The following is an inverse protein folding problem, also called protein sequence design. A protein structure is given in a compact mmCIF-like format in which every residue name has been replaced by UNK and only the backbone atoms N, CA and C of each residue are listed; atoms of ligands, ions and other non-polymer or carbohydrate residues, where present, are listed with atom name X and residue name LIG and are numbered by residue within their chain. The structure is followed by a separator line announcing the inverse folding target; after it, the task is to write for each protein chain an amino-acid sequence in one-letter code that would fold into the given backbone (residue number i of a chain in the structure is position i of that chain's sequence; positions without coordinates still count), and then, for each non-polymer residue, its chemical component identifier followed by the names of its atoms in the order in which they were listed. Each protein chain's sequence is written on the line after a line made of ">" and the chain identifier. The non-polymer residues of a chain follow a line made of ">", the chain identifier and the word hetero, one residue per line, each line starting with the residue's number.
data_IF_481173783702
#
_entry.id   IF_481173783702
#
_cell.length_a   1.000
_cell.length_b   1.000
_cell.length_c   1.000
_cell.angle_alpha   90.00
_cell.angle_beta   90.00
_cell.angle_gamma   90.00
#
_symmetry.space_group_name_H-M   'P 1'
#
loop_
_entity.id
_entity.type
_entity.pdbx_description
1 polymer ?
#
# COMPACT_ATOMS: atom_id res chain seq x y z
N UNK A 1 23.30 23.73 -10.00
CA UNK A 1 24.39 23.05 -9.52
C UNK A 1 23.94 21.80 -8.81
N UNK A 2 25.53 21.02 -9.12
CA UNK A 2 25.32 19.52 -8.38
C UNK A 2 25.91 19.27 -7.14
N UNK A 3 24.97 18.69 -6.34
CA UNK A 3 25.12 18.10 -4.64
C UNK A 3 25.24 17.17 -4.61
N UNK A 4 26.12 16.81 -3.88
CA UNK A 4 26.85 15.59 -3.34
C UNK A 4 26.31 15.04 -1.94
N UNK A 5 25.37 14.39 -1.13
CA UNK A 5 25.38 13.97 -0.21
C UNK A 5 26.31 13.27 0.56
N UNK A 6 26.77 14.09 1.47
CA UNK A 6 27.90 13.29 2.89
C UNK A 6 27.23 13.36 3.86
N UNK A 7 27.12 12.20 4.57
CA UNK A 7 26.73 12.16 6.17
C UNK A 7 28.12 12.85 6.90
N UNK A 8 27.70 13.45 7.83
CA UNK A 8 28.96 14.33 8.62
C UNK A 8 28.58 13.74 10.44
N UNK A 9 29.55 13.45 11.10
CA UNK A 9 29.39 13.22 12.34
C UNK A 9 29.65 14.31 13.08
N UNK A 10 28.49 15.05 14.13
CA UNK A 10 27.97 16.08 14.60
C UNK A 10 28.22 15.93 16.21
N UNK A 11 28.55 14.72 16.46
CA UNK A 11 28.53 14.28 18.06
C UNK A 11 29.81 15.15 18.47
N UNK A 12 29.51 15.82 19.59
CA UNK A 12 30.46 16.84 19.73
C UNK A 12 31.50 18.42 18.83
N UNK A 13 30.84 18.18 17.68
CA UNK A 13 31.09 19.16 16.60
C UNK A 13 30.57 20.52 16.91
N UNK A 14 31.11 21.86 17.05
CA UNK A 14 30.75 23.63 17.56
C UNK A 14 29.97 23.93 16.61
N UNK A 15 28.88 24.12 16.26
CA UNK A 15 27.93 24.93 15.55
C UNK A 15 27.52 26.31 16.46
N UNK A 16 27.22 27.54 15.45
CA UNK A 16 27.44 28.70 15.91
C UNK A 16 26.15 29.31 15.01
N UNK A 17 24.81 29.04 15.69
CA UNK A 17 23.54 29.15 14.87
C UNK A 17 23.83 30.54 15.35
N UNK A 18 23.63 32.00 14.68
CA UNK A 18 23.20 33.52 14.49
C UNK A 18 21.97 34.11 14.03
N UNK A 19 21.25 34.30 14.80
CA UNK A 19 19.37 34.28 14.77
C UNK A 19 18.77 34.17 15.89
N UNK A 20 17.81 34.34 16.37
CA UNK A 20 16.87 33.60 17.34
C UNK A 20 15.67 33.72 17.54
N UNK A 21 15.18 33.37 16.19
CA UNK A 21 13.62 33.43 15.76
C UNK A 21 13.21 32.10 15.72
N UNK A 22 12.34 31.77 15.30
CA UNK A 22 11.69 30.64 14.74
C UNK A 22 12.04 29.26 13.93
N UNK A 23 13.01 30.05 12.89
CA UNK A 23 14.21 29.60 11.78
C UNK A 23 15.12 28.83 12.64
N UNK A 24 15.66 30.02 13.77
CA UNK A 24 16.81 29.02 14.17
C UNK A 24 16.36 27.70 14.92
N UNK A 25 15.16 28.13 15.52
CA UNK A 25 14.63 27.42 16.83
C UNK A 25 14.94 26.10 15.86
N UNK A 26 13.54 26.32 14.68
CA UNK A 26 13.65 24.78 13.99
C UNK A 26 15.15 23.81 13.57
N UNK A 27 15.72 24.88 13.26
CA UNK A 27 17.25 24.12 13.26
C UNK A 27 18.13 23.56 14.46
N UNK A 28 18.21 24.12 15.61
CA UNK A 28 18.77 23.67 16.44
C UNK A 28 18.10 22.45 17.25
N UNK A 29 16.64 22.40 16.90
CA UNK A 29 16.19 20.95 16.96
C UNK A 29 16.45 20.02 15.97
N UNK A 30 16.73 20.37 14.73
CA UNK A 30 17.08 19.01 14.03
C UNK A 30 18.64 18.94 14.32
N UNK A 31 18.95 19.35 15.04
CA UNK A 31 20.91 19.36 14.90
C UNK A 31 21.33 18.65 16.68
N UNK A 32 20.41 19.05 17.46
CA UNK A 32 20.47 18.68 19.05
C UNK A 32 20.84 16.98 19.34
N UNK A 33 19.74 16.51 18.82
CA UNK A 33 19.52 14.85 18.50
C UNK A 33 20.43 14.18 17.91
N UNK A 34 21.46 15.01 17.09
CA UNK A 34 23.23 14.15 16.41
C UNK A 34 24.01 14.96 17.17
N UNK A 35 23.94 15.55 18.96
CA UNK A 35 24.97 15.36 19.89
C UNK A 35 25.96 16.91 19.01
N UNK A 36 25.34 17.96 18.64
CA UNK A 36 25.89 19.11 18.30
C UNK A 36 26.09 19.71 19.16
N UNK A 37 27.41 20.68 19.57
CA UNK A 37 27.14 21.69 20.55
C UNK A 37 26.92 22.76 19.84
N UNK A 38 25.77 23.51 19.87
CA UNK A 38 25.20 24.73 19.95
C UNK A 38 25.34 25.67 20.14
N UNK A 39 25.88 27.13 20.00
CA UNK A 39 25.88 28.66 20.66
C UNK A 39 24.91 29.69 19.75
N UNK A 40 23.99 29.79 20.27
CA UNK A 40 23.21 30.61 19.78
C UNK A 40 23.14 32.10 19.90
N UNK A 41 23.98 32.88 18.54
CA UNK A 41 24.29 34.29 18.55
C UNK A 41 23.04 35.39 18.59
N UNK A 42 22.56 35.96 19.08
CA UNK A 42 21.59 37.13 18.74
C UNK A 42 20.96 38.18 19.75
N UNK A 43 20.92 39.33 19.72
CA UNK A 43 19.98 40.36 20.04
C UNK A 43 19.23 39.77 21.37
N UNK A 44 18.03 38.94 20.58
CA UNK A 44 16.55 38.09 21.15
C UNK A 44 16.50 37.01 20.27
N UNK A 45 16.07 36.52 21.90
CA UNK A 45 16.36 34.99 21.29
C UNK A 45 14.63 34.25 22.00
N UNK A 46 13.88 33.94 21.03
CA UNK A 46 12.71 33.17 21.71
C UNK A 46 12.22 32.56 22.82
N UNK A 47 11.74 32.63 23.35
CA UNK A 47 11.11 31.21 24.79
C UNK A 47 11.57 29.97 24.27
N UNK A 48 11.07 29.51 22.89
CA UNK A 48 11.11 28.09 22.65
C UNK A 48 12.60 27.63 22.58
N UNK A 49 13.56 28.55 21.67
CA UNK A 49 15.01 28.34 21.43
C UNK A 49 15.35 28.90 22.91
N UNK A 50 15.28 29.64 23.50
CA UNK A 50 16.11 29.39 24.87
C UNK A 50 15.67 28.31 26.21
N UNK A 51 14.90 27.58 25.81
CA UNK A 51 14.02 26.64 26.72
C UNK A 51 14.40 25.45 26.18
N UNK A 52 15.20 25.56 24.82
CA UNK A 52 16.23 23.93 24.72
C UNK A 52 17.14 23.81 25.67
N UNK A 53 17.49 22.49 26.16
CA UNK A 53 18.85 21.95 26.73
C UNK A 53 19.93 21.58 26.07
N UNK A 54 21.09 22.11 26.18
CA UNK A 54 22.47 22.22 25.36
C UNK A 54 22.90 23.02 24.75
N UNK A 55 22.05 24.07 24.89
CA UNK A 55 22.50 25.72 24.02
C UNK A 55 23.18 26.31 24.67
N UNK A 56 24.15 27.15 24.25
CA UNK A 56 25.39 27.95 24.60
C UNK A 56 24.45 29.13 24.14
N UNK A 57 23.85 30.25 25.10
CA UNK A 57 22.95 31.56 24.66
C UNK A 57 23.74 32.60 25.40
N UNK A 58 24.03 33.80 23.84
CA UNK A 58 24.69 34.79 23.50
C UNK A 58 23.42 35.86 23.39
N UNK A 59 23.26 36.45 24.24
CA UNK A 59 21.89 37.60 23.76
C UNK A 59 22.89 38.93 23.36
N UNK A 60 23.17 39.05 22.33
CA UNK A 60 24.21 39.86 21.81
C UNK A 60 24.53 40.48 20.18
N UNK A 61 24.28 41.45 19.43
CA UNK A 61 24.63 41.14 18.03
C UNK A 61 25.72 40.50 17.55
N UNK A 62 25.96 39.57 16.55
CA UNK A 62 27.36 38.96 16.09
C UNK A 62 28.52 39.73 15.88
N UNK A 63 29.61 39.50 15.93
CA UNK A 63 30.91 39.98 16.00
C UNK A 63 31.56 39.08 15.31
N UNK A 64 32.30 39.10 14.82
CA UNK A 64 33.09 38.92 13.49
C UNK A 64 34.25 37.63 14.39
N UNK A 65 34.56 38.22 15.79
CA UNK A 65 35.42 37.04 16.77
C UNK A 65 34.46 36.10 17.18
N UNK A 66 32.84 35.90 17.05
CA UNK A 66 32.51 34.83 17.21
C UNK A 66 32.55 33.20 16.46
N UNK A 67 33.48 34.13 15.36
CA UNK A 67 34.08 32.97 14.46
C UNK A 67 35.75 32.19 15.01
N UNK A 68 36.03 32.99 16.17
CA UNK A 68 37.19 32.66 16.76
C UNK A 68 36.99 31.85 18.19
N UNK A 69 37.56 31.00 18.37
CA UNK A 69 37.93 29.77 17.60
C UNK A 69 36.61 29.31 16.69
N UNK A 70 37.48 29.06 15.03
CA UNK A 70 36.28 28.47 14.04
C UNK A 70 35.65 27.53 14.73
N UNK A 71 34.13 27.51 14.33
CA UNK A 71 33.04 26.29 14.24
C UNK A 71 33.33 26.04 13.29
N UNK A 72 32.74 23.95 13.93
CA UNK A 72 32.75 23.52 12.65
C UNK A 72 31.62 23.53 11.54
N UNK A 73 30.95 24.75 11.91
CA UNK A 73 29.58 24.55 10.74
C UNK A 73 29.43 25.94 11.21
N UNK A 74 28.54 26.80 10.56
CA UNK A 74 27.31 27.95 11.24
C UNK A 74 26.29 27.86 10.60
N UNK A 75 25.44 28.30 11.10
CA UNK A 75 23.92 28.74 10.42
C UNK A 75 23.90 29.88 10.75
N UNK A 76 23.67 30.86 9.42
CA UNK A 76 23.42 32.65 9.51
C UNK A 76 21.46 32.31 9.17
N UNK A 77 20.88 32.81 10.49
CA UNK A 77 19.52 33.06 10.57
C UNK A 77 19.02 34.01 11.00
N UNK A 78 20.01 35.23 10.91
CA UNK A 78 19.21 36.36 11.30
C UNK A 78 18.21 36.31 10.50
N UNK A 79 17.44 38.04 10.94
CA UNK A 79 16.38 38.29 10.10
C UNK A 79 17.03 39.38 9.03
N UNK A 80 18.48 39.71 9.24
CA UNK A 80 18.74 40.96 8.54
C UNK A 80 19.47 39.92 7.44
N UNK A 81 19.43 40.31 6.27
CA UNK A 81 19.79 39.63 4.91
C UNK A 81 21.23 40.16 4.83
N UNK A 82 21.68 41.40 5.43
CA UNK A 82 23.17 41.57 4.85
C UNK A 82 24.05 41.16 5.64
N UNK A 83 23.30 41.29 6.71
CA UNK A 83 24.30 40.20 8.34
C UNK A 83 24.56 38.77 7.33
N UNK A 84 23.36 38.11 6.89
CA UNK A 84 23.34 36.22 6.41
C UNK A 84 25.07 36.54 5.40
N UNK A 85 24.48 37.08 4.39
CA UNK A 85 25.43 37.29 3.26
C UNK A 85 27.11 37.99 3.79
N UNK A 86 27.03 39.13 4.80
CA UNK A 86 28.28 38.83 5.59
C UNK A 86 28.58 37.51 6.19
N UNK A 87 28.04 37.11 7.31
CA UNK A 87 28.58 35.86 7.71
C UNK A 87 29.04 34.68 6.25
N UNK A 88 28.38 34.60 5.76
CA UNK A 88 28.63 33.83 4.48
C UNK A 88 29.66 33.94 3.98
N UNK A 89 29.95 34.98 3.50
CA UNK A 89 31.59 35.99 3.13
C UNK A 89 33.19 35.30 3.92
N UNK A 90 32.43 35.47 5.21
CA UNK A 90 33.91 35.34 6.09
C UNK A 90 33.92 33.57 6.30
N UNK A 91 32.34 33.02 6.39
CA UNK A 91 32.68 31.78 6.25
C UNK A 91 33.34 31.10 5.72
N UNK A 92 33.31 31.32 4.06
CA UNK A 92 33.68 31.03 2.84
C UNK A 92 35.11 31.45 2.75
N UNK A 93 35.61 32.46 3.11
CA UNK A 93 37.32 33.12 3.20
C UNK A 93 38.15 32.17 4.31
N UNK A 94 36.96 31.48 5.49
CA UNK A 94 37.51 30.82 6.38
C UNK A 94 37.53 29.05 6.35
N UNK A 95 36.94 28.89 5.37
CA UNK A 95 36.93 27.39 4.74
C UNK A 95 36.19 26.71 6.05
N UNK A 96 34.99 27.26 6.35
CA UNK A 96 33.49 27.16 7.46
C UNK A 96 32.82 26.62 6.65
N UNK A 97 32.06 25.63 7.12
CA UNK A 97 30.52 25.35 6.36
C UNK A 97 29.59 25.88 7.29
N UNK A 98 29.40 26.70 5.78
CA UNK A 98 27.66 27.42 6.36
C UNK A 98 26.19 27.11 5.62
N UNK A 99 25.33 27.45 6.46
CA UNK A 99 23.41 27.05 5.89
C UNK A 99 23.29 28.62 5.72
N UNK A 100 22.90 29.19 5.11
CA UNK A 100 21.98 30.46 4.77
C UNK A 100 20.91 30.44 4.73
N UNK A 101 20.04 30.80 5.48
CA UNK A 101 18.90 31.14 5.69
C UNK A 101 17.97 32.05 4.41
N UNK A 102 17.06 31.42 3.45
CA UNK A 102 16.81 31.58 1.93
C UNK A 102 18.00 33.21 1.22
N UNK A 103 18.81 31.92 1.22
CA UNK A 103 19.82 32.51 -0.06
C UNK A 103 20.82 30.97 -0.34
N UNK A 104 20.21 30.21 -1.52
CA UNK A 104 21.17 29.16 -1.79
C UNK A 104 22.31 29.19 -2.19
N UNK A 105 22.28 30.57 -2.76
CA UNK A 105 24.27 30.85 -3.56
C UNK A 105 25.02 31.30 -2.43
N UNK A 106 24.11 31.31 -1.11
CA UNK A 106 25.05 31.43 0.02
C UNK A 106 25.64 30.13 0.55
N UNK A 107 25.16 29.37 0.54
CA UNK A 107 25.70 27.73 1.52
C UNK A 107 26.32 27.35 0.85
N UNK A 108 26.88 26.54 1.67
CA UNK A 108 28.00 25.43 1.44
C UNK A 108 27.41 23.94 2.00
N UNK A 109 26.15 23.93 2.18
CA UNK A 109 25.80 22.69 2.64
C UNK A 109 23.78 22.93 3.05
N UNK A 110 22.98 21.72 2.80
CA UNK A 110 21.84 21.95 3.00
C UNK A 110 21.05 21.00 4.28
N UNK A 111 20.22 21.52 4.64
CA UNK A 111 19.00 20.63 5.45
C UNK A 111 18.34 19.67 4.58
N UNK A 112 18.13 18.40 4.39
CA UNK A 112 17.66 17.63 4.01
C UNK A 112 16.22 17.30 4.89
N UNK A 113 15.25 16.86 4.22
CA UNK A 113 13.95 16.52 4.63
C UNK A 113 14.85 14.87 5.09
N UNK A 114 14.67 14.93 6.64
CA UNK A 114 14.57 13.63 7.07
C UNK A 114 14.10 12.75 7.61
N UNK A 115 14.28 11.49 7.50
CA UNK A 115 13.72 10.17 7.82
C UNK A 115 14.32 9.67 9.34
N UNK A 116 14.28 9.54 10.52
CA UNK A 116 15.01 8.58 11.24
C UNK A 116 14.37 7.73 11.70
N UNK A 117 14.90 6.28 12.13
CA UNK A 117 14.63 4.69 12.74
C UNK A 117 15.87 4.65 13.59
N UNK A 118 16.01 4.79 14.66
CA UNK A 118 17.13 4.87 15.55
C UNK A 118 18.30 4.77 14.41
N UNK A 119 19.95 3.65 14.15
CA UNK A 119 20.87 3.72 13.49
C UNK A 119 20.49 4.71 12.04
N UNK A 120 19.15 3.65 11.44
CA UNK A 120 18.68 4.69 9.95
C UNK A 120 18.74 6.26 9.93
N UNK A 121 18.85 6.87 9.14
CA UNK A 121 19.29 8.02 8.66
C UNK A 121 19.33 8.35 7.17
N UNK A 122 17.85 8.77 6.72
CA UNK A 122 18.16 9.16 5.32
C UNK A 122 17.61 10.24 5.29
N UNK A 123 18.41 11.08 4.55
CA UNK A 123 18.41 12.75 3.80
C UNK A 123 18.00 12.27 2.58
N UNK A 124 16.46 13.42 2.08
CA UNK A 124 16.16 13.20 1.09
C UNK A 124 16.05 14.97 0.70
N UNK A 125 16.47 15.38 -0.46
CA UNK A 125 16.93 16.76 -1.17
C UNK A 125 16.61 16.47 -2.52
N UNK A 126 15.98 17.43 -2.94
CA UNK A 126 15.15 18.33 -4.21
C UNK A 126 16.35 18.98 -4.86
N UNK A 127 17.61 19.07 -4.30
CA UNK A 127 18.27 20.29 -4.74
C UNK A 127 17.82 22.02 -4.53
N UNK A 128 16.41 22.32 -3.63
CA UNK A 128 16.03 23.44 -3.67
C UNK A 128 14.72 23.73 -4.29
N UNK A 129 14.50 22.49 -5.10
CA UNK A 129 13.22 22.42 -6.03
C UNK A 129 11.93 22.81 -5.70
N UNK A 130 11.47 22.07 -4.55
CA UNK A 130 10.13 21.42 -3.91
C UNK A 130 10.67 20.61 -2.60
N UNK A 131 10.90 21.80 -1.30
CA UNK A 131 10.23 21.30 -0.26
C UNK A 131 9.55 20.40 -0.13
N UNK A 132 7.90 20.60 -1.01
CA UNK A 132 6.35 20.17 -0.52
C UNK A 132 6.99 18.49 -0.89
N UNK A 133 7.74 18.17 -2.51
CA UNK A 133 8.19 16.98 -2.86
C UNK A 133 9.04 16.10 -1.47
N UNK A 134 9.87 17.18 -1.32
CA UNK A 134 10.97 16.63 -0.62
C UNK A 134 9.69 15.86 0.95
N UNK A 135 9.28 16.89 1.28
CA UNK A 135 8.23 16.15 2.65
C UNK A 135 7.35 14.96 2.55
N UNK A 136 6.71 15.27 0.99
CA UNK A 136 5.69 13.70 0.34
C UNK A 136 7.08 12.37 0.33
N UNK A 137 8.20 12.94 0.04
CA UNK A 137 9.21 11.56 0.16
C UNK A 137 9.32 10.81 1.48
N UNK A 138 9.52 11.45 2.19
CA UNK A 138 9.62 11.30 3.48
C UNK A 138 8.77 10.50 4.15
N UNK A 139 7.34 11.36 3.98
CA UNK A 139 5.91 10.65 4.77
C UNK A 139 6.07 9.27 3.92
N UNK A 140 5.83 9.04 3.00
CA UNK A 140 5.86 8.04 2.35
C UNK A 140 6.90 6.85 2.48
N UNK A 141 8.29 7.30 2.52
CA UNK A 141 9.30 6.50 3.42
C UNK A 141 9.22 5.90 4.92
N UNK A 142 8.44 7.11 5.63
CA UNK A 142 8.54 6.84 6.93
C UNK A 142 6.90 5.75 7.10
N UNK A 143 5.90 5.77 6.29
CA UNK A 143 5.11 4.13 6.27
C UNK A 143 5.40 3.44 5.76
N UNK A 144 6.90 3.01 4.56
CA UNK A 144 7.10 2.00 4.33
C UNK A 144 7.87 1.58 5.44
N UNK A 145 8.63 2.00 6.42
CA UNK A 145 9.40 1.50 7.20
C UNK A 145 8.50 0.99 8.68
N UNK A 146 8.74 -0.62 8.76
CA UNK A 146 8.16 -0.97 10.22
C UNK A 146 8.49 -0.42 11.30
N UNK A 147 7.84 -0.14 12.25
CA UNK A 147 7.49 0.78 13.44
C UNK A 147 9.01 -0.30 14.06
N UNK A 148 9.05 -1.44 13.77
CA UNK A 148 10.30 -2.44 14.61
C UNK A 148 12.34 -1.93 13.97
N UNK A 149 12.01 -1.15 12.92
CA UNK A 149 13.15 -1.33 12.01
C UNK A 149 14.29 -0.57 12.75
N UNK A 150 14.58 -0.03 13.65
CA UNK A 150 15.44 0.37 14.62
C UNK A 150 15.93 -1.01 15.06
N UNK A 151 14.95 -1.37 15.81
CA UNK A 151 15.75 -2.80 16.56
C UNK A 151 16.31 -4.29 15.66
N UNK A 152 15.79 -3.59 13.95
CA UNK A 152 16.13 -4.73 13.06
C UNK A 152 17.58 -4.37 12.69
N UNK A 153 17.93 -2.85 12.96
CA UNK A 153 19.29 -2.39 12.77
C UNK A 153 20.14 -2.68 13.66
N UNK A 154 19.59 -2.86 14.85
CA UNK A 154 20.56 -3.15 16.26
C UNK A 154 20.72 -4.47 16.28
N UNK A 155 19.97 -5.36 16.06
CA UNK A 155 20.45 -6.90 16.15
C UNK A 155 21.12 -7.22 15.12
N UNK A 156 20.83 -6.44 13.68
CA UNK A 156 21.87 -7.07 12.51
C UNK A 156 23.75 -6.30 12.82
N UNK A 157 23.72 -4.84 13.75
CA UNK A 157 24.89 -4.61 14.05
C UNK A 157 25.28 -5.04 15.19
N UNK A 158 24.50 -5.59 16.15
CA UNK A 158 24.72 -6.66 16.75
C UNK A 158 25.60 -8.16 16.80
N UNK A 159 24.88 -8.57 15.70
CA UNK A 159 25.29 -10.21 14.74
C UNK A 159 26.61 -9.47 13.84
N UNK A 160 26.66 -8.44 13.26
CA UNK A 160 27.90 -8.26 12.61
C UNK A 160 29.47 -7.80 13.64
N UNK A 161 29.01 -7.39 14.89
CA UNK A 161 29.92 -7.21 15.80
C UNK A 161 30.55 -8.55 16.75
N UNK A 162 29.45 -9.52 16.97
CA UNK A 162 30.12 -10.45 17.32
C UNK A 162 30.33 -11.42 15.96
N UNK A 163 30.47 -11.48 15.13
CA UNK A 163 30.96 -12.05 14.08
C UNK A 163 32.55 -11.76 13.99
N UNK A 164 33.17 -10.97 14.53
CA UNK A 164 34.40 -9.84 14.02
C UNK A 164 35.05 -11.03 13.00
N UNK A 165 36.05 -11.39 13.40
CA UNK A 165 37.11 -12.14 12.44
C UNK A 165 36.87 -13.30 11.38
N UNK A 166 35.81 -14.10 12.19
CA UNK A 166 35.12 -14.86 11.38
C UNK A 166 34.97 -14.71 10.26
N UNK A 167 33.85 -13.83 9.77
CA UNK A 167 33.33 -12.99 9.31
C UNK A 167 34.76 -12.96 7.88
N UNK A 168 35.61 -12.36 8.44
CA UNK A 168 37.00 -12.34 7.55
C UNK A 168 37.39 -13.08 6.98
N UNK A 169 37.23 -14.27 7.01
CA UNK A 169 37.64 -15.73 6.49
C UNK A 169 36.82 -15.98 5.35
N UNK A 170 35.21 -15.33 5.41
CA UNK A 170 34.56 -15.49 3.96
C UNK A 170 34.56 -15.01 3.35
N UNK A 171 34.23 -15.33 2.05
CA UNK A 171 34.99 -14.29 0.43
C UNK A 171 33.78 -13.60 0.32
N UNK A 172 33.95 -12.47 -0.40
CA UNK A 172 32.44 -11.06 -0.57
C UNK A 172 31.13 -11.82 -1.04
N UNK A 173 31.04 -12.59 -2.25
CA UNK A 173 29.72 -13.08 -2.24
C UNK A 173 28.83 -13.74 -0.91
N UNK A 174 30.01 -14.55 0.11
CA UNK A 174 29.47 -15.42 0.98
C UNK A 174 29.10 -14.47 2.14
N UNK A 175 29.71 -13.19 2.32
CA UNK A 175 29.54 -12.21 3.14
C UNK A 175 28.01 -11.35 2.76
N UNK A 176 28.12 -10.91 1.24
CA UNK A 176 26.56 -10.30 0.62
C UNK A 176 25.43 -12.01 1.15
N UNK A 177 25.77 -12.86 0.87
CA UNK A 177 24.62 -14.19 1.36
C UNK A 177 24.02 -14.06 2.58
N UNK A 178 25.18 -14.11 2.92
CA UNK A 178 24.79 -13.82 4.94
C UNK A 178 23.97 -12.82 5.05
N UNK A 179 24.36 -11.76 4.55
CA UNK A 179 23.75 -10.41 5.32
C UNK A 179 22.34 -10.17 4.84
N UNK A 180 22.41 -10.77 3.64
CA UNK A 180 20.94 -10.99 2.93
C UNK A 180 19.89 -11.57 4.07
N UNK A 181 20.61 -13.17 4.41
CA UNK A 181 20.20 -14.02 4.99
C UNK A 181 19.56 -13.58 6.52
N UNK A 182 20.51 -12.77 6.94
CA UNK A 182 20.66 -11.96 8.52
C UNK A 182 19.31 -11.14 8.35
N UNK A 183 19.06 -9.66 7.34
CA UNK A 183 18.28 -9.10 7.00
C UNK A 183 16.64 -9.54 7.06
N UNK A 184 16.86 -10.51 5.82
CA UNK A 184 15.79 -11.24 5.82
C UNK A 184 15.20 -11.47 7.00
N UNK A 185 15.45 -12.65 7.82
CA UNK A 185 15.45 -13.11 9.10
C UNK A 185 14.67 -11.77 10.30
N UNK A 186 15.68 -10.68 10.58
CA UNK A 186 15.26 -10.08 11.40
C UNK A 186 14.10 -9.01 10.73
N UNK A 187 14.06 -8.66 9.55
CA UNK A 187 12.47 -8.61 9.26
C UNK A 187 11.72 -9.21 9.39
N UNK A 188 11.12 -10.05 9.28
CA UNK A 188 10.32 -10.98 9.34
C UNK A 188 10.15 -11.36 11.10
N UNK A 189 11.58 -11.32 11.88
CA UNK A 189 11.31 -11.14 13.41
C UNK A 189 10.33 -9.79 13.99
N UNK A 190 10.54 -8.56 12.90
CA UNK A 190 10.68 -7.22 13.68
C UNK A 190 9.15 -6.62 12.66
N UNK A 191 8.36 -7.74 11.76
CA UNK A 191 7.36 -7.28 11.73
C UNK A 191 6.10 -7.93 12.52
N UNK A 192 5.22 -7.36 13.78
CA UNK A 192 4.30 -7.79 14.43
C UNK A 192 3.23 -8.44 13.37
N UNK A 193 3.56 -9.38 12.75
CA UNK A 193 3.07 -10.44 11.79
C UNK A 193 2.49 -11.51 13.01
N UNK A 194 0.71 -11.40 12.81
CA UNK A 194 0.35 -12.83 13.55
C UNK A 194 0.83 -13.94 13.00
N UNK A 195 1.83 -14.71 14.22
CA UNK A 195 2.77 -15.82 13.90
C UNK A 195 2.10 -16.51 12.52
N UNK A 196 3.21 -16.65 11.58
CA UNK A 196 2.50 -17.81 10.14
C UNK A 196 1.99 -18.97 11.00
N UNK A 197 1.16 -19.00 10.15
CA UNK A 197 0.15 -20.30 11.25
C UNK A 197 1.06 -21.69 10.53
N UNK A 198 1.27 -22.25 11.48
CA UNK A 198 1.95 -23.65 12.16
C UNK A 198 2.19 -24.23 10.95
N UNK A 199 3.93 -25.07 10.83
CA UNK A 199 4.37 -25.63 10.11
C UNK A 199 2.89 -26.51 9.17
N UNK A 200 2.70 -26.32 8.14
CA UNK A 200 1.63 -27.08 7.34
C UNK A 200 0.49 -26.45 7.19
N UNK A 201 0.43 -25.41 7.33
CA UNK A 201 -0.80 -24.28 6.74
C UNK A 201 -1.09 -24.04 5.57
N UNK A 202 -2.56 -24.01 5.81
CA UNK A 202 -2.74 -23.35 4.15
C UNK A 202 -4.07 -21.85 4.34
N UNK A 203 -3.44 -21.02 3.26
CA UNK A 203 -4.41 -19.63 3.53
C UNK A 203 -4.94 -19.73 2.60
N UNK A 204 -6.35 -19.55 2.38
CA UNK A 204 -7.62 -19.24 1.77
C UNK A 204 -7.41 -17.81 1.10
N UNK A 205 -7.05 -17.53 0.39
CA UNK A 205 -6.88 -15.76 0.49
C UNK A 205 -7.43 -15.26 -1.08
N UNK A 206 -8.58 -14.43 -0.85
CA UNK A 206 -9.10 -13.64 -1.93
C UNK A 206 -8.02 -12.37 -2.28
N UNK A 207 -7.53 -12.63 -3.77
CA UNK A 207 -7.29 -11.73 -4.55
C UNK A 207 -7.90 -10.74 -4.59
N UNK A 208 -9.35 -10.31 -4.78
CA UNK A 208 -9.97 -8.83 -4.66
C UNK A 208 -10.31 -9.12 -6.37
N UNK A 209 -10.74 -8.13 -7.04
CA UNK A 209 -11.34 -8.12 -8.61
C UNK A 209 -10.94 -7.66 -9.26
N UNK A 210 -9.87 -7.24 -10.10
CA UNK A 210 -9.35 -6.17 -11.02
C UNK A 210 -7.71 -6.26 -10.69
N UNK A 211 -7.46 -5.08 -10.86
CA UNK A 211 -6.12 -4.99 -10.28
C UNK A 211 -5.37 -5.34 -8.76
N UNK A 212 -4.31 -5.89 -8.47
CA UNK A 212 -3.32 -6.34 -7.37
C UNK A 212 -3.60 -5.08 -6.18
N UNK A 213 -3.81 -3.99 -6.38
CA UNK A 213 -4.13 -3.23 -5.60
C UNK A 213 -5.56 -3.49 -4.43
N UNK A 214 -6.38 -4.12 -4.82
CA UNK A 214 -7.69 -4.92 -4.50
C UNK A 214 -7.42 -6.40 -3.33
N UNK A 215 -6.12 -6.30 -3.27
CA UNK A 215 -5.85 -7.76 -2.29
C UNK A 215 -5.79 -6.96 -1.20
N UNK A 216 -6.52 -7.74 -0.06
CA UNK A 216 -6.13 -7.27 1.38
C UNK A 216 -4.74 -7.14 1.75
N UNK A 217 -4.44 -6.31 3.05
CA UNK A 217 -2.85 -6.03 3.67
C UNK A 217 -2.67 -7.38 4.26
N UNK A 218 -3.66 -8.25 4.53
CA UNK A 218 -3.60 -9.26 4.83
C UNK A 218 -3.27 -10.74 4.09
N UNK A 219 -3.90 -10.24 2.97
CA UNK A 219 -3.62 -11.30 2.07
C UNK A 219 -2.13 -11.09 1.22
N UNK A 220 -2.14 -10.10 0.97
CA UNK A 220 -0.44 -9.85 0.28
C UNK A 220 0.57 -10.15 1.52
N UNK A 221 0.71 -9.79 2.25
CA UNK A 221 1.35 -10.26 3.32
C UNK A 221 1.69 -11.63 3.17
N UNK A 222 0.28 -12.30 3.30
CA UNK A 222 0.56 -14.34 3.37
C UNK A 222 1.12 -14.71 1.76
N UNK A 223 1.16 -13.88 0.70
CA UNK A 223 1.42 -14.23 -0.54
C UNK A 223 3.13 -14.09 -0.37
N UNK A 224 3.40 -12.69 0.51
CA UNK A 224 5.08 -12.87 0.17
C UNK A 224 5.46 -13.72 0.91
N UNK A 225 4.92 -14.40 2.06
CA UNK A 225 5.74 -15.25 2.60
C UNK A 225 5.46 -16.96 2.52
N UNK A 226 5.22 -16.83 1.64
CA UNK A 226 4.20 -18.43 0.92
C UNK A 226 5.74 -19.48 0.37
N UNK A 227 5.27 -20.77 0.78
CA UNK A 227 6.24 -21.82 -0.08
C UNK A 227 5.91 -22.39 -1.09
N UNK A 228 4.57 -22.03 -1.60
CA UNK A 228 3.55 -22.28 -2.93
C UNK A 228 2.63 -21.13 -2.73
N UNK A 229 2.08 -21.13 -4.09
CA UNK A 229 1.05 -20.30 -4.23
C UNK A 229 -0.18 -20.99 -5.30
N UNK A 230 -1.27 -21.37 -5.19
CA UNK A 230 -2.03 -22.14 -5.88
C UNK A 230 -3.07 -20.76 -6.60
N UNK A 231 -3.51 -20.79 -7.68
CA UNK A 231 -3.84 -19.95 -8.30
C UNK A 231 -4.75 -20.30 -9.72
N UNK A 232 -5.54 -19.40 -10.02
CA UNK A 232 -6.88 -19.45 -11.33
C UNK A 232 -6.42 -18.22 -12.14
N UNK A 233 -7.65 -17.94 -13.07
CA UNK A 233 -7.27 -17.00 -13.91
C UNK A 233 -8.15 -15.93 -13.92
N UNK A 234 -8.94 -16.10 -12.37
CA UNK A 234 -9.37 -14.72 -12.06
C UNK A 234 -8.58 -13.55 -11.09
N UNK A 235 -7.32 -13.82 -11.41
CA UNK A 235 -6.40 -13.16 -10.64
C UNK A 235 -5.74 -12.34 -11.45
N UNK A 236 -4.97 -10.83 -11.01
CA UNK A 236 -4.10 -10.20 -11.44
C UNK A 236 -3.00 -10.61 -11.51
N UNK A 237 -2.68 -11.00 -12.83
CA UNK A 237 -0.82 -11.43 -12.99
C UNK A 237 0.05 -10.81 -11.96
N UNK A 238 0.08 -9.35 -11.83
CA UNK A 238 0.89 -8.71 -11.39
C UNK A 238 1.07 -9.32 -9.83
N UNK A 239 0.12 -9.92 -9.18
CA UNK A 239 0.14 -10.76 -7.39
C UNK A 239 1.48 -11.98 -7.68
N UNK A 240 1.23 -12.62 -9.10
CA UNK A 240 2.55 -13.54 -9.21
C UNK A 240 4.08 -12.97 -8.56
N UNK A 241 4.55 -11.49 -8.80
CA UNK A 241 5.91 -10.93 -8.64
C UNK A 241 5.77 -10.18 -7.27
N UNK A 242 4.58 -10.98 -6.26
CA UNK A 242 4.82 -10.46 -4.76
C UNK A 242 5.04 -12.16 -4.31
N UNK A 243 4.92 -13.03 -5.18
CA UNK A 243 5.39 -14.52 -4.50
C UNK A 243 7.12 -14.86 -4.48
N UNK A 244 7.41 -14.92 -3.65
CA UNK A 244 8.95 -15.35 -3.14
C UNK A 244 9.45 -15.74 -4.21
N UNK A 245 10.54 -15.91 -5.19
CA UNK A 245 11.29 -16.42 -6.50
C UNK A 245 11.51 -18.08 -6.32
N UNK A 246 11.69 -18.46 -4.79
CA UNK A 246 11.46 -19.73 -4.76
C UNK A 246 10.46 -20.87 -4.24
N UNK A 247 9.46 -19.67 -4.27
CA UNK A 247 7.76 -20.49 -4.02
C UNK A 247 7.55 -21.06 -5.50
N UNK A 248 6.75 -22.26 -4.71
CA UNK A 248 6.19 -23.22 -6.31
C UNK A 248 5.08 -22.73 -6.24
N UNK A 249 4.78 -22.20 -7.84
CA UNK A 249 3.79 -21.24 -8.44
C UNK A 249 3.01 -22.79 -9.47
N UNK A 250 1.58 -23.03 -8.80
CA UNK A 250 0.64 -24.06 -9.29
C UNK A 250 -0.81 -23.58 -9.76
N UNK A 251 -0.50 -23.34 -11.11
CA UNK A 251 -1.83 -23.26 -11.62
C UNK A 251 -2.95 -24.27 -12.05
N UNK A 252 -4.39 -23.66 -12.01
CA UNK A 252 -5.31 -24.67 -11.67
C UNK A 252 -6.71 -24.52 -12.79
N UNK A 253 -6.27 -23.44 -13.30
CA UNK A 253 -7.50 -22.74 -14.23
C UNK A 253 -7.43 -23.84 -15.29
N UNK A 254 -8.03 -22.77 -16.18
CA UNK A 254 -8.48 -23.18 -17.90
C UNK A 254 -7.34 -23.02 -18.43
N UNK A 255 -6.46 -24.09 -18.74
CA UNK A 255 -5.38 -23.93 -20.07
C UNK A 255 -5.71 -24.16 -21.41
N UNK A 256 -5.43 -23.54 -22.37
CA UNK A 256 -5.96 -23.86 -24.17
C UNK A 256 -6.13 -25.43 -24.78
N UNK A 257 -6.43 -25.75 -24.41
CA UNK A 257 -6.98 -27.39 -24.84
C UNK A 257 -6.78 -28.20 -23.66
N UNK A 258 -7.00 -27.69 -22.26
CA UNK A 258 -7.23 -29.14 -20.95
C UNK A 258 -8.43 -28.47 -20.52
N UNK A 259 -9.29 -29.06 -19.87
CA UNK A 259 -10.23 -28.76 -18.87
C UNK A 259 -9.24 -27.82 -18.00
N UNK A 260 -10.33 -27.30 -16.93
CA UNK A 260 -9.96 -27.03 -15.43
C UNK A 260 -9.61 -28.20 -14.36
N UNK A 261 -8.56 -28.24 -13.86
CA UNK A 261 -8.64 -28.82 -12.58
C UNK A 261 -10.16 -28.92 -11.79
N UNK A 262 -10.46 -30.63 -11.55
CA UNK A 262 -11.56 -30.51 -11.10
C UNK A 262 -11.09 -30.17 -9.80
N UNK A 263 -12.63 -29.52 -8.75
CA UNK A 263 -12.49 -29.38 -7.43
C UNK A 263 -11.84 -30.53 -6.28
N UNK A 264 -12.10 -31.55 -6.59
CA UNK A 264 -11.92 -32.61 -5.48
C UNK A 264 -10.36 -32.79 -6.11
N UNK A 265 -9.43 -32.80 -7.24
CA UNK A 265 -8.19 -32.55 -7.27
C UNK A 265 -7.14 -31.00 -6.79
N UNK A 266 -7.95 -30.38 -6.79
CA UNK A 266 -7.58 -29.09 -6.32
C UNK A 266 -7.62 -29.25 -4.68
N UNK A 267 -8.40 -29.84 -4.37
CA UNK A 267 -8.73 -29.57 -2.83
C UNK A 267 -7.32 -31.52 -2.29
N UNK A 268 -7.55 -32.54 -2.76
CA UNK A 268 -5.87 -32.81 -2.58
C UNK A 268 -4.52 -32.34 -2.74
N UNK A 269 -4.76 -31.49 -3.19
CA UNK A 269 -3.61 -30.82 -4.60
C UNK A 269 -3.13 -29.51 -2.87
N UNK A 270 -4.19 -29.40 -2.30
CA UNK A 270 -3.97 -28.23 -0.91
C UNK A 270 -3.65 -29.11 -0.05
N UNK A 271 -4.04 -30.48 0.49
CA UNK A 271 -3.68 -31.16 1.56
C UNK A 271 -2.28 -31.33 1.19
N UNK A 272 -2.08 -32.15 -0.03
CA UNK A 272 -0.46 -32.16 -0.05
C UNK A 272 0.07 -31.34 -0.21
N UNK A 273 -0.01 -30.10 -0.13
CA UNK A 273 1.02 -28.76 -0.60
C UNK A 273 0.90 -28.53 1.31
N UNK A 274 -0.50 -28.65 2.08
CA UNK A 274 -0.42 -28.53 3.34
C UNK A 274 0.69 -29.41 3.92
N UNK A 275 0.90 -30.97 3.65
CA UNK A 275 1.62 -31.78 5.02
C UNK A 275 3.25 -31.95 3.99
N UNK A 276 3.56 -30.96 3.22
CA UNK A 276 4.82 -30.93 2.61
C UNK A 276 5.63 -29.65 4.32
N UNK A 277 4.84 -28.97 4.65
CA UNK A 277 5.41 -27.91 5.49
C UNK A 277 5.20 -26.62 4.36
N UNK A 278 5.60 -25.96 5.64
CA UNK A 278 5.44 -24.06 4.97
C UNK A 278 3.93 -23.62 5.15
N UNK A 279 3.87 -22.65 4.28
CA UNK A 279 2.63 -21.52 4.29
C UNK A 279 2.44 -22.08 2.36
N UNK A 280 0.87 -22.30 2.54
CA UNK A 280 0.76 -22.59 1.11
C UNK A 280 -0.71 -21.61 1.02
N UNK A 281 -0.43 -20.51 -0.06
CA UNK A 281 -1.64 -19.91 -0.45
C UNK A 281 -2.42 -20.42 -1.73
N UNK A 282 -3.65 -20.76 -1.22
CA UNK A 282 -4.62 -20.41 -2.48
C UNK A 282 -5.04 -19.50 -2.85
N UNK A 283 -4.64 -18.67 -4.08
CA UNK A 283 -5.33 -17.19 -4.12
C UNK A 283 -6.15 -17.43 -5.28
N UNK A 284 -7.59 -16.81 -4.89
CA UNK A 284 -8.90 -16.92 -5.35
C UNK A 284 -9.50 -15.92 -5.69
N UNK A 285 -9.32 -15.35 -7.07
CA UNK A 285 -10.09 -14.00 -7.62
C UNK A 285 -11.80 -13.94 -6.63
N UNK A 286 -11.90 -12.42 -6.48
CA UNK A 286 -12.67 -11.90 -5.58
C UNK A 286 -12.37 -12.52 -4.34
N UNK A 287 -13.42 -13.00 -3.52
CA UNK A 287 -13.82 -13.44 -2.15
C UNK A 287 -13.77 -15.16 -2.27
N UNK A 288 -12.99 -15.65 -1.26
CA UNK A 288 -13.20 -17.08 -0.78
C UNK A 288 -14.50 -17.93 -1.15
N UNK A 289 -15.33 -17.14 -0.24
CA UNK A 289 -16.02 -17.93 0.23
C UNK A 289 -17.23 -17.65 -0.81
N UNK A 290 -17.28 -16.29 -1.48
CA UNK A 290 -18.52 -15.96 -1.94
C UNK A 290 -18.41 -16.71 -3.48
N UNK A 291 -18.93 -17.38 -3.76
CA UNK A 291 -19.16 -18.71 -5.03
C UNK A 291 -17.81 -18.98 -5.71
N UNK A 292 -16.68 -18.72 -4.41
CA UNK A 292 -15.54 -19.06 -4.72
C UNK A 292 -15.22 -20.41 -4.47
N UNK A 293 -16.16 -21.52 -4.08
CA UNK A 293 -15.94 -23.01 -3.53
C UNK A 293 -15.23 -23.11 -2.67
N UNK A 294 -14.41 -21.78 -1.78
CA UNK A 294 -13.56 -22.23 -0.69
C UNK A 294 -14.12 -23.18 0.48
N UNK A 295 -15.12 -22.77 0.65
CA UNK A 295 -15.75 -23.89 1.81
C UNK A 295 -15.54 -25.40 1.41
N UNK A 296 -15.80 -25.73 -0.02
CA UNK A 296 -15.26 -26.85 -0.22
C UNK A 296 -13.93 -27.45 0.14
N UNK A 297 -13.23 -26.52 -0.30
CA UNK A 297 -10.89 -26.80 0.17
C UNK A 297 -11.32 -26.23 1.45
N UNK A 298 -11.71 -25.57 2.37
CA UNK A 298 -11.59 -25.62 4.00
C UNK A 298 -11.93 -26.70 4.44
N UNK A 299 -13.57 -27.69 4.08
CA UNK A 299 -13.84 -28.55 4.42
C UNK A 299 -12.89 -29.60 4.46
N UNK A 300 -12.11 -29.65 3.17
CA UNK A 300 -10.91 -30.64 2.78
C UNK A 300 -10.00 -30.37 3.90
N UNK A 301 -9.31 -29.34 3.40
CA UNK A 301 -8.44 -29.29 5.10
C UNK A 301 -8.60 -29.60 6.35
N UNK A 302 -9.83 -29.01 6.87
CA UNK A 302 -10.04 -29.60 8.39
C UNK A 302 -10.30 -30.69 8.15
N UNK A 303 -10.75 -31.96 7.32
CA UNK A 303 -10.91 -33.68 6.98
C UNK A 303 -9.60 -34.19 7.07
N UNK A 304 -8.39 -33.38 6.56
CA UNK A 304 -7.12 -33.73 6.52
C UNK A 304 -6.38 -33.35 7.84
N UNK A 305 -6.75 -32.59 9.12
CA UNK A 305 -6.63 -32.38 10.43
C UNK A 305 -5.25 -31.45 10.20
N UNK A 306 -5.23 -30.07 9.20
CA UNK A 306 -4.37 -28.98 8.66
C UNK A 306 -5.29 -27.76 9.03
N UNK A 307 -3.87 -27.20 9.30
CA UNK A 307 -4.51 -25.69 9.77
C UNK A 307 -4.71 -24.85 8.63
N UNK A 308 -5.49 -23.89 8.78
CA UNK A 308 -5.99 -22.92 7.77
C UNK A 308 -6.61 -21.89 8.18
N UNK A 309 -6.36 -20.96 7.25
CA UNK A 309 -6.93 -19.65 7.35
C UNK A 309 -7.73 -19.01 6.24
N UNK A 310 -8.75 -18.35 6.54
CA UNK A 310 -9.41 -17.81 5.45
C UNK A 310 -9.71 -16.15 5.69
N UNK A 311 -8.92 -15.48 4.38
CA UNK A 311 -8.80 -14.18 4.37
C UNK A 311 -9.59 -13.32 2.91
N UNK A 312 -10.67 -12.93 3.81
CA UNK A 312 -11.36 -12.45 2.61
C UNK A 312 -11.01 -11.29 1.43
N UNK A 313 -11.40 -11.46 0.17
CA UNK A 313 -11.10 -9.87 -0.39
C UNK A 313 -12.23 -9.25 -0.96
N UNK A 314 -12.03 -8.39 -2.07
CA UNK A 314 -12.79 -7.30 -2.23
C UNK A 314 -13.20 -8.01 -3.66
N UNK A 315 -14.83 -8.88 -3.28
CA UNK A 315 -16.39 -9.30 -4.27
C UNK A 315 -16.08 -8.06 -5.51
N UNK A 316 -16.38 -8.73 -6.49
CA UNK A 316 -16.69 -8.28 -7.58
C UNK A 316 -18.26 -8.01 -8.07
N UNK A 317 -19.12 -8.54 -7.32
CA UNK A 317 -20.57 -7.72 -6.89
C UNK A 317 -20.47 -6.68 -5.97
N UNK A 318 -19.68 -6.30 -5.83
CA UNK A 318 -18.84 -4.85 -5.07
C UNK A 318 -18.70 -3.96 -5.94
N UNK A 319 -17.05 -4.19 -5.84
CA UNK A 319 -16.10 -3.35 -6.52
C UNK A 319 -16.74 -2.99 -7.97
N UNK A 320 -16.92 -3.49 -8.94
CA UNK A 320 -17.40 -3.31 -9.98
C UNK A 320 -18.24 -2.98 -10.71
N UNK A 321 -19.49 -2.57 -9.62
CA UNK A 321 -20.53 -1.66 -9.69
C UNK A 321 -19.89 -0.35 -9.35
N UNK A 322 -19.20 -0.37 -8.15
CA UNK A 322 -18.92 1.03 -7.76
C UNK A 322 -17.76 1.58 -8.62
N UNK A 323 -16.89 0.84 -9.43
CA UNK A 323 -16.19 1.42 -10.06
C UNK A 323 -16.72 2.18 -11.60
N UNK A 324 -17.62 1.39 -11.69
CA UNK A 324 -18.74 2.04 -12.43
C UNK A 324 -19.74 3.33 -12.51
N UNK A 325 -19.62 3.73 -10.85
CA UNK A 325 -20.35 4.87 -10.49
C UNK A 325 -22.03 4.29 -9.99
N UNK A 326 -21.35 3.20 -9.57
CA UNK A 326 -23.12 2.26 -9.58
C UNK A 326 -23.13 1.66 -8.11
N UNK A 327 -23.70 2.67 -7.01
CA UNK A 327 -23.99 1.92 -5.47
C UNK A 327 -24.70 0.62 -5.57
N UNK A 328 -24.25 -0.49 -5.03
CA UNK A 328 -25.28 -1.55 -4.73
C UNK A 328 -26.60 -1.23 -3.91
N UNK A 329 -26.43 -0.45 -2.80
CA UNK A 329 -27.49 0.16 -2.02
C UNK A 329 -26.95 1.66 -1.62
N UNK A 330 -28.31 2.43 -1.57
CA UNK A 330 -28.75 3.56 -1.77
C UNK A 330 -29.71 4.24 -0.50
N UNK A 331 -29.48 4.93 0.50
CA UNK A 331 -30.39 5.63 1.07
C UNK A 331 -31.78 5.89 0.44
N UNK A 332 -32.71 6.07 0.84
CA UNK A 332 -34.17 6.73 -0.02
C UNK A 332 -34.06 5.56 -1.08
N UNK A 333 -33.32 4.54 -2.03
CA UNK A 333 -33.26 4.05 -3.19
C UNK A 333 -33.48 2.56 -2.76
N UNK A 334 -32.59 1.87 -2.12
CA UNK A 334 -32.09 0.41 -2.18
C UNK A 334 -31.86 0.47 -0.39
N UNK A 335 -32.35 -0.71 0.24
CA UNK A 335 -32.21 -1.03 1.77
C UNK A 335 -31.60 -2.35 1.43
N UNK A 336 -31.47 -3.25 0.80
CA UNK A 336 -31.17 -4.24 0.68
C UNK A 336 -30.38 -4.92 -0.63
N UNK A 337 -29.71 -5.80 -1.10
CA UNK A 337 -28.41 -6.59 -1.87
C UNK A 337 -29.24 -7.60 -1.56
N UNK A 338 -29.30 -8.40 -2.81
CA UNK A 338 -29.30 -9.90 -2.86
C UNK A 338 -28.03 -10.14 -4.00
N UNK A 339 -27.25 -10.96 -3.61
CA UNK A 339 -26.11 -11.48 -4.34
C UNK A 339 -26.16 -12.73 -4.62
N UNK A 340 -26.94 -13.15 -5.98
CA UNK A 340 -27.25 -14.40 -6.48
C UNK A 340 -26.03 -14.67 -7.78
N UNK A 341 -25.74 -16.31 -8.06
CA UNK A 341 -24.49 -17.02 -8.88
C UNK A 341 -26.26 -18.06 -9.77
N UNK A 342 -25.51 -17.15 -11.10
CA UNK A 342 -26.50 -17.39 -12.06
C UNK A 342 -26.27 -18.80 -12.55
N UNK A 343 -24.75 -19.38 -12.11
CA UNK A 343 -24.30 -20.97 -12.69
C UNK A 343 -25.14 -21.81 -11.41
N UNK A 344 -25.56 -22.65 -11.75
CA UNK A 344 -26.00 -23.94 -10.19
C UNK A 344 -24.99 -25.09 -11.11
N UNK A 345 -24.34 -25.58 -10.29
CA UNK A 345 -24.22 -27.26 -10.01
C UNK A 345 -25.21 -28.49 -10.77
N UNK A 346 -24.70 -28.98 -11.60
CA UNK A 346 -25.73 -29.36 -12.33
C UNK A 346 -26.72 -28.82 -13.65
N UNK A 347 -27.39 -29.76 -14.45
CA UNK A 347 -28.08 -28.97 -15.66
C UNK A 347 -29.68 -28.44 -15.08
N UNK A 348 -30.02 -28.06 -13.88
CA UNK A 348 -31.17 -27.31 -13.07
C UNK A 348 -30.63 -25.95 -13.34
N UNK A 349 -31.42 -25.01 -14.10
CA UNK A 349 -31.24 -24.26 -13.79
C UNK A 349 -32.23 -23.70 -13.07
N UNK A 350 -31.83 -22.35 -12.23
CA UNK A 350 -32.31 -21.66 -11.14
C UNK A 350 -33.45 -20.89 -11.66
N UNK A 351 -34.68 -21.11 -11.35
CA UNK A 351 -36.07 -20.56 -11.80
C UNK A 351 -35.69 -19.00 -10.62
N UNK A 352 -35.26 -18.00 -11.88
CA UNK A 352 -35.30 -16.27 -11.77
C UNK A 352 -36.40 -15.87 -11.21
N UNK A 353 -37.69 -16.23 -11.24
CA UNK A 353 -39.17 -15.88 -10.92
C UNK A 353 -39.16 -15.46 -9.39
N UNK A 354 -38.56 -16.11 -8.38
CA UNK A 354 -38.74 -16.02 -7.08
C UNK A 354 -37.88 -15.24 -6.61
N UNK A 355 -37.18 -14.41 -7.27
CA UNK A 355 -36.10 -13.26 -6.82
C UNK A 355 -37.26 -11.71 -7.22
N UNK A 356 -37.84 -11.92 -7.90
CA UNK A 356 -38.43 -11.09 -8.28
C UNK A 356 -39.24 -10.12 -7.32
N UNK A 357 -39.97 -11.33 -6.23
CA UNK A 357 -40.13 -10.58 -4.93
C UNK A 357 -39.11 -9.75 -3.81
N UNK A 358 -38.08 -10.07 -4.12
CA UNK A 358 -37.13 -9.68 -3.60
C UNK A 358 -36.96 -8.21 -3.56
N UNK A 359 -36.75 -7.50 -2.70
CA UNK A 359 -37.05 -6.06 -2.09
C UNK A 359 -35.42 -5.32 -2.23
N UNK A 360 -35.46 -4.48 -3.02
CA UNK A 360 -33.71 -3.82 -3.17
C UNK A 360 -32.80 -4.06 -4.61
N UNK A 361 -31.91 -4.38 -4.64
CA UNK A 361 -30.90 -4.70 -5.82
C UNK A 361 -30.21 -6.08 -5.54
N UNK A 362 -30.54 -6.55 -6.89
CA UNK A 362 -30.41 -7.61 -7.25
C UNK A 362 -29.03 -7.62 -7.88
N UNK A 363 -28.16 -8.52 -7.65
CA UNK A 363 -26.78 -8.41 -8.55
C UNK A 363 -26.53 -9.89 -8.53
N UNK A 364 -26.10 -10.54 -9.95
CA UNK A 364 -26.30 -11.38 -10.76
C UNK A 364 -24.48 -11.83 -10.68
N UNK A 365 -23.82 -12.51 -10.98
CA UNK A 365 -22.24 -13.13 -11.19
C UNK A 365 -22.66 -14.27 -12.42
N UNK A 366 -21.76 -14.65 -12.51
CA UNK A 366 -21.93 -15.71 -13.75
C UNK A 366 -22.76 -15.58 -14.79
N UNK A 367 -23.39 -14.68 -15.18
CA UNK A 367 -24.80 -15.05 -15.72
C UNK A 367 -25.00 -14.10 -16.98
N UNK A 368 -23.90 -13.74 -17.53
CA UNK A 368 -23.94 -13.22 -18.97
C UNK A 368 -24.38 -13.66 -19.99
N UNK A 369 -24.42 -15.06 -20.25
CA UNK A 369 -24.73 -16.21 -21.16
C UNK A 369 -26.31 -16.33 -20.62
N UNK A 370 -26.73 -16.17 -19.50
CA UNK A 370 -28.49 -16.54 -19.54
C UNK A 370 -28.92 -14.86 -19.08
N UNK A 371 -28.17 -13.63 -19.86
CA UNK A 371 -29.62 -12.68 -18.87
C UNK A 371 -30.61 -12.76 -19.84
N UNK A 372 -30.72 -12.89 -21.63
CA UNK A 372 -31.97 -13.09 -21.46
C UNK A 372 -33.28 -14.12 -20.93
N UNK A 373 -32.90 -14.80 -20.44
CA UNK A 373 -33.54 -15.46 -19.42
C UNK A 373 -33.81 -14.97 -17.99
N UNK A 374 -32.73 -14.50 -17.84
CA UNK A 374 -32.81 -13.69 -16.02
C UNK A 374 -33.72 -12.57 -16.36
N UNK A 375 -33.99 -12.17 -17.55
CA UNK A 375 -34.36 -10.77 -17.48
C UNK A 375 -36.50 -11.43 -17.58
N UNK A 376 -36.41 -12.36 -18.49
CA UNK A 376 -37.73 -12.83 -18.87
C UNK A 376 -38.07 -12.96 -17.90
N UNK A 377 -37.31 -14.38 -16.87
CA UNK A 377 -37.78 -14.79 -15.52
C UNK A 377 -38.72 -13.66 -14.59
N UNK A 378 -37.14 -12.82 -14.09
CA UNK A 378 -37.71 -11.75 -13.29
C UNK A 378 -39.20 -10.71 -14.18
N UNK A 379 -38.95 -10.80 -15.31
CA UNK A 379 -40.55 -9.99 -15.15
C UNK A 379 -41.53 -10.89 -15.39
N UNK A 380 -41.66 -11.96 -15.59
CA UNK A 380 -42.48 -13.04 -15.50
C UNK A 380 -42.79 -13.28 -14.07
N UNK A 381 -42.02 -13.24 -13.06
CA UNK A 381 -42.29 -13.00 -11.90
C UNK A 381 -42.69 -11.71 -10.96
N UNK A 382 -42.94 -10.85 -11.83
CA UNK A 382 -43.69 -9.57 -11.63
C UNK A 382 -42.80 -8.41 -11.63
N UNK A 383 -41.76 -8.73 -11.48
CA UNK A 383 -40.70 -7.20 -12.06
C UNK A 383 -41.43 -6.09 -13.18
N UNK A 384 -41.53 -5.29 -13.01
CA UNK A 384 -42.32 -4.31 -14.11
C UNK A 384 -40.81 -4.37 -15.53
N UNK A 385 -41.21 -4.64 -16.49
CA UNK A 385 -40.12 -4.36 -17.94
C UNK A 385 -39.70 -3.12 -17.79
N UNK A 386 -39.91 -2.11 -17.45
CA UNK A 386 -38.92 -0.63 -16.79
C UNK A 386 -37.88 -0.70 -15.69
N UNK A 387 -38.19 -1.85 -15.11
CA UNK A 387 -37.03 -1.54 -14.03
C UNK A 387 -35.19 -1.43 -14.18
N UNK A 388 -34.77 -0.89 -14.15
CA UNK A 388 -33.23 0.09 -14.10
C UNK A 388 -32.61 -1.26 -14.13
N UNK A 389 -31.71 -1.50 -14.75
CA UNK A 389 -31.15 -3.21 -15.16
C UNK A 389 -29.53 -2.27 -15.68
N UNK A 390 -28.40 -2.98 -15.12
CA UNK A 390 -27.40 -2.34 -15.81
C UNK A 390 -25.93 -4.17 -15.96
N UNK A 391 -25.42 -3.64 -16.86
CA UNK A 391 -24.39 -4.94 -17.30
C UNK A 391 -23.05 -4.20 -17.32
N UNK A 392 -22.04 -4.61 -15.83
CA UNK A 392 -20.94 -4.27 -15.92
C UNK A 392 -19.70 -5.15 -16.13
N UNK A 393 -18.96 -4.89 -17.29
CA UNK A 393 -17.86 -5.62 -17.79
C UNK A 393 -16.66 -4.74 -17.62
N UNK A 394 -15.34 -5.36 -17.72
CA UNK A 394 -14.07 -5.10 -17.66
C UNK A 394 -13.39 -4.64 -15.91
N UNK A 395 -13.44 -5.56 -14.73
CA UNK A 395 -13.36 -5.45 -13.95
C UNK A 395 -12.25 -5.30 -13.29
N UNK A 396 -11.04 -5.64 -14.64
CA UNK A 396 -9.75 -5.35 -14.66
C UNK A 396 -9.14 -4.20 -15.54
N UNK A 397 -10.19 -3.32 -15.84
CA UNK A 397 -9.91 -1.93 -16.12
C UNK A 397 -10.21 -0.54 -15.61
N UNK A 398 -9.19 0.03 -15.23
CA UNK A 398 -9.86 1.18 -14.92
C UNK A 398 -10.94 1.66 -14.58
N UNK A 399 -11.27 2.06 -15.80
CA UNK A 399 -12.87 2.55 -15.77
C UNK A 399 -13.73 0.89 -16.31
N UNK A 400 -14.65 0.30 -15.64
CA UNK A 400 -15.10 -0.56 -16.19
C UNK A 400 -16.61 -0.34 -17.06
N UNK A 401 -16.52 -0.98 -18.80
CA UNK A 401 -17.59 -0.49 -19.62
C UNK A 401 -19.13 -0.89 -18.51
N UNK A 402 -20.29 -0.19 -18.70
CA UNK A 402 -21.62 -0.17 -18.09
C UNK A 402 -22.52 0.10 -19.32
N UNK A 403 -23.07 -0.86 -19.38
CA UNK A 403 -24.02 -0.92 -20.25
C UNK A 403 -25.56 -0.85 -19.08
N UNK A 404 -26.29 0.05 -19.15
CA UNK A 404 -27.99 0.31 -18.72
C UNK A 404 -28.92 0.66 -19.62
N UNK A 405 -30.31 -0.05 -19.18
CA UNK A 405 -31.16 -0.23 -20.09
C UNK A 405 -32.26 -0.57 -19.11
N UNK A 406 -33.56 -0.63 -19.60
CA UNK A 406 -34.62 -1.23 -19.29
C UNK A 406 -34.30 -2.55 -19.13
N UNK A 407 -35.43 -3.48 -17.70
CA UNK A 407 -35.03 -4.62 -17.89
C UNK A 407 -34.96 -5.42 -19.22
N UNK A 408 -36.42 -5.23 -19.81
CA UNK A 408 -37.12 -5.80 -20.82
C UNK A 408 -36.11 -6.01 -22.43
N UNK A 409 -35.00 -4.86 -22.33
CA UNK A 409 -33.97 -4.79 -22.94
C UNK A 409 -32.67 -4.39 -22.94
N UNK A 410 -31.94 -4.96 -21.54
CA UNK A 410 -31.09 -5.19 -21.22
C UNK A 410 -29.77 -5.99 -21.55
N UNK A 411 -30.66 -7.24 -22.00
CA UNK A 411 -30.11 -8.44 -23.04
C UNK A 411 -29.61 -8.25 -24.47
N UNK A 412 -30.37 -7.10 -24.41
CA UNK A 412 -30.30 -6.34 -26.19
C UNK A 412 -28.66 -5.74 -26.48
N UNK A 413 -29.18 -4.68 -25.30
CA UNK A 413 -28.46 -3.54 -25.38
C UNK A 413 -26.82 -4.33 -25.24
N UNK A 414 -26.66 -5.23 -24.04
CA UNK A 414 -25.54 -5.66 -23.67
C UNK A 414 -25.11 -6.43 -24.91
N UNK A 415 -25.75 -7.03 -25.55
CA UNK A 415 -25.42 -7.53 -26.63
C UNK A 415 -24.88 -6.62 -27.82
N UNK A 416 -25.59 -5.69 -28.27
CA UNK A 416 -24.77 -4.32 -28.94
C UNK A 416 -23.58 -3.72 -28.81
N UNK A 417 -23.51 -3.54 -27.61
CA UNK A 417 -22.47 -3.10 -26.70
C UNK A 417 -21.28 -4.04 -26.41
N UNK A 418 -21.54 -5.50 -27.02
CA UNK A 418 -20.14 -6.17 -27.17
C UNK A 418 -19.60 -6.92 -25.35
N UNK A 419 -20.61 -6.84 -24.42
CA UNK A 419 -20.10 -6.62 -23.48
C UNK A 419 -19.20 -8.41 -23.42
N UNK A 420 -18.30 -8.55 -22.56
CA UNK A 420 -17.37 -9.87 -22.49
C UNK A 420 -17.71 -10.17 -20.89
N UNK A 421 -17.61 -11.66 -20.85
CA UNK A 421 -17.04 -11.67 -19.60
C UNK A 421 -15.85 -11.31 -19.20
N UNK A 422 -15.38 -10.93 -17.46
CA UNK A 422 -16.39 -11.46 -16.72
C UNK A 422 -17.08 -10.25 -16.87
N UNK A 423 -18.12 -10.72 -16.13
CA UNK A 423 -18.82 -9.49 -16.26
C UNK A 423 -20.51 -9.62 -14.56
N UNK A 424 -20.95 -8.82 -14.28
CA UNK A 424 -21.49 -8.34 -13.45
C UNK A 424 -23.06 -7.61 -13.42
N UNK A 425 -23.86 -8.78 -13.60
CA UNK A 425 -25.69 -8.08 -13.96
C UNK A 425 -25.86 -7.29 -12.65
N UNK A 426 -26.81 -5.92 -12.43
CA UNK A 426 -27.30 -5.34 -11.54
C UNK A 426 -28.78 -5.61 -12.32
N UNK A 427 -30.21 -5.39 -11.19
CA UNK A 427 -31.40 -5.06 -11.54
C UNK A 427 -31.81 -4.30 -10.13
N UNK A 428 -32.86 -3.76 -10.33
CA UNK A 428 -33.26 -2.51 -9.54
C UNK A 428 -32.62 -1.06 -9.40
N UNK A 429 -33.89 0.11 -8.97
CA UNK A 429 -33.30 1.14 -8.74
C UNK A 429 -32.23 1.98 -8.86
N UNK A 430 -31.07 1.17 -7.98
CA UNK A 430 -29.31 1.99 -8.19
C UNK A 430 -28.88 1.89 -9.50
N UNK A 431 -29.40 0.97 -10.73
CA UNK A 431 -28.67 0.35 -11.60
C UNK A 431 -28.96 1.77 -12.51
N UNK A 432 -29.75 3.03 -12.51
CA UNK A 432 -29.99 4.14 -12.72
C UNK A 432 -28.93 5.58 -12.50
N UNK A 433 -28.49 4.63 -11.17
CA UNK A 433 -27.51 5.90 -10.61
C UNK A 433 -26.05 5.81 -11.75
N UNK A 434 -25.74 7.20 -11.80
CA UNK A 434 -24.00 7.32 -12.58
C UNK A 434 -23.58 8.02 -10.99
N UNK A 435 -22.62 7.65 -10.38
CA UNK A 435 -22.45 8.41 -9.59
C UNK A 435 -20.88 9.18 -9.49
N UNK A 436 -20.54 8.56 -11.15
CA UNK A 436 -18.97 9.11 -11.42
C UNK A 436 -18.47 10.68 -11.73
N UNK A 437 -17.19 11.09 -10.93
CA UNK A 437 -17.00 12.64 -11.34
C UNK A 437 -17.52 12.80 -12.71
N UNK A 438 -18.11 14.04 -13.09
CA UNK A 438 -18.77 14.71 -13.76
C UNK A 438 -19.50 13.90 -14.39
N UNK A 439 -21.08 13.41 -13.84
CA UNK A 439 -22.10 12.67 -15.05
C UNK A 439 -23.26 13.56 -13.97
N UNK A 440 -24.08 13.42 -14.68
CA UNK A 440 -25.12 14.04 -14.28
C UNK A 440 -25.66 13.68 -13.11
N UNK A 441 -26.21 15.15 -11.74
CA UNK A 441 -26.73 14.55 -10.36
C UNK A 441 -27.90 13.76 -10.97
N UNK A 442 -28.39 12.80 -10.26
CA UNK A 442 -30.05 12.39 -10.49
C UNK A 442 -30.95 13.11 -9.93
N UNK A 443 -31.99 13.56 -10.70
CA UNK A 443 -33.01 14.71 -9.91
C UNK A 443 -33.66 14.32 -8.90
N UNK A 444 -33.95 14.80 -8.03
CA UNK A 444 -34.46 14.12 -6.75
C UNK A 444 -33.84 13.28 -5.21
N UNK A 445 -32.64 12.79 -5.67
CA UNK A 445 -31.61 12.01 -4.35
C UNK A 445 -31.14 12.79 -3.23
N UNK A 446 -31.44 14.57 -3.00
CA UNK A 446 -30.72 14.93 -2.28
C UNK A 446 -32.10 15.28 -1.09
#
# INVERSE_FOLDING_TARGET
>A
MAWFPFFIQLEGARGLLVGGGRVACRKAEKLLPFGARLTVVAPEICAELAGMAGLTLCRRPFADSDLDPAPDFVIAAAGDRALNRRIAALCKARRILVNVVDDPAGCGFYFPALVQRGRLTVGISTGGASPTAAAWLRRRLEAELPPGFARVLDRLAARRAARGEAAAALSEPERAEQARRDFAAEMAAAAPLPAPPAAGAVALVGAGCGTAEWITVRGLRLLQQCRAVVYDDLIDPALLDQVPADARRVYVGKRSGRQAMPQAEINDLLVRLGRRGGLVVRLKGGDPYLFGRGGEEALALQRAGLAYEVVPGVSSALAVPGQAGIPVTQRGVSRALHIITAHSAGDVSPDYRRFAALEGTLVFLMGLQRLPRIAADLIAGGLPASTPAAVVSGGNAPCPAAVRAPLADIAEAARKAGVQPPAVILVGEVAALDLRPGAPLPDGLL
#
